data_IF_471232430041
#
_entry.id   IF_471232430041
#
_cell.length_a   1.000
_cell.length_b   1.000
_cell.length_c   1.000
_cell.angle_alpha   90.00
_cell.angle_beta   90.00
_cell.angle_gamma   90.00
#
_symmetry.space_group_name_H-M   'P 1'
#
loop_
_entity.id
_entity.type
_entity.pdbx_description
1 polymer ?
#
# COMPACT_ATOMS: atom_id res chain seq x y z
N UNK A 1 4.85 -6.97 2.55
CA UNK A 1 6.25 -6.33 2.15
C UNK A 1 5.86 -5.11 0.71
N UNK A 2 6.75 -4.10 0.98
CA UNK A 2 6.69 -2.74 -0.05
C UNK A 2 7.25 -3.46 -1.27
N UNK A 3 6.31 -3.44 -2.18
CA UNK A 3 7.15 -3.75 -4.03
C UNK A 3 7.91 -2.61 -4.37
N UNK A 4 8.83 -2.54 -3.99
CA UNK A 4 9.95 -1.89 -4.84
C UNK A 4 10.30 -2.13 -6.24
N UNK A 5 10.44 -1.27 -7.54
CA UNK A 5 11.11 -2.09 -8.53
C UNK A 5 12.68 -2.44 -8.46
N UNK A 6 13.31 -3.49 -8.80
CA UNK A 6 14.79 -4.08 -8.55
C UNK A 6 15.94 -3.33 -9.44
N UNK A 7 15.30 -2.36 -10.05
CA UNK A 7 16.38 -2.31 -11.14
C UNK A 7 15.73 -0.41 -11.51
N UNK A 8 16.42 0.53 -12.05
CA UNK A 8 16.56 1.95 -12.26
C UNK A 8 15.23 1.92 -13.24
N UNK A 9 14.55 2.90 -13.52
CA UNK A 9 13.18 2.72 -14.05
C UNK A 9 13.81 2.93 -15.57
N UNK A 10 14.78 3.74 -15.81
CA UNK A 10 15.47 3.56 -17.20
C UNK A 10 15.60 2.83 -17.92
N UNK A 11 15.84 1.41 -16.90
CA UNK A 11 15.92 0.32 -17.60
C UNK A 11 14.45 -0.18 -17.63
N UNK A 12 13.62 -0.07 -16.53
CA UNK A 12 11.74 -0.39 -17.36
C UNK A 12 11.25 0.07 -18.53
N UNK A 13 11.72 1.23 -18.70
CA UNK A 13 11.15 1.87 -19.81
C UNK A 13 11.64 1.29 -21.00
N UNK A 14 13.11 0.85 -20.81
CA UNK A 14 13.20 -0.20 -22.15
C UNK A 14 12.62 -1.75 -22.33
N UNK A 15 12.06 -2.18 -21.10
CA UNK A 15 11.71 -3.54 -21.30
C UNK A 15 10.05 -2.94 -21.68
N UNK A 16 9.41 -2.11 -20.98
CA UNK A 16 8.18 -1.83 -21.61
C UNK A 16 8.30 -1.44 -23.25
N UNK A 17 9.19 -0.99 -23.64
CA UNK A 17 9.45 -0.26 -25.41
C UNK A 17 9.75 -1.22 -25.94
N UNK A 18 10.10 -2.74 -25.60
CA UNK A 18 10.18 -4.28 -25.79
C UNK A 18 9.29 -5.34 -26.18
N UNK A 19 8.16 -4.95 -24.91
CA UNK A 19 6.92 -5.33 -24.75
C UNK A 19 5.91 -4.75 -26.11
N UNK A 20 6.09 -3.54 -25.72
CA UNK A 20 4.81 -2.42 -26.67
C UNK A 20 5.41 -2.86 -28.22
N UNK A 21 6.84 -3.10 -28.51
CA UNK A 21 7.21 -3.81 -30.05
C UNK A 21 6.93 -5.11 -30.03
N UNK A 22 6.87 -6.05 -29.04
CA UNK A 22 6.73 -7.24 -29.40
C UNK A 22 7.44 -7.67 -29.76
N UNK A 23 8.77 -7.47 -29.29
CA UNK A 23 10.26 -8.12 -29.01
C UNK A 23 10.93 -9.63 -27.65
N UNK A 24 11.26 -10.70 -28.19
CA UNK A 24 11.05 -11.40 -26.97
C UNK A 24 12.17 -11.18 -26.04
N UNK A 25 11.51 -11.44 -25.00
CA UNK A 25 11.66 -11.81 -23.29
C UNK A 25 13.39 -12.01 -23.14
N UNK A 26 13.62 -12.87 -23.86
CA UNK A 26 15.04 -13.74 -23.46
C UNK A 26 16.28 -12.45 -23.60
N UNK A 27 16.24 -11.18 -24.65
CA UNK A 27 17.09 -10.56 -24.45
C UNK A 27 17.56 -9.72 -23.01
N UNK A 28 16.56 -9.60 -22.18
CA UNK A 28 16.47 -8.80 -20.98
C UNK A 28 16.81 -9.83 -20.30
N UNK A 29 16.06 -11.14 -20.18
CA UNK A 29 16.95 -12.00 -18.98
C UNK A 29 18.25 -12.11 -18.84
N UNK A 30 19.27 -12.08 -19.85
CA UNK A 30 20.44 -12.20 -20.38
C UNK A 30 21.14 -10.86 -19.67
N UNK A 31 20.97 -9.65 -19.77
CA UNK A 31 21.54 -8.78 -19.34
C UNK A 31 20.70 -7.92 -17.93
N UNK A 32 20.03 -8.32 -17.57
CA UNK A 32 19.90 -8.10 -15.70
C UNK A 32 19.43 -9.17 -14.85
N UNK A 33 19.27 -10.57 -15.51
CA UNK A 33 19.47 -12.04 -14.39
C UNK A 33 17.72 -12.00 -14.25
N UNK A 34 17.15 -13.74 -14.66
CA UNK A 34 16.08 -13.87 -14.07
C UNK A 34 14.79 -13.07 -13.26
N UNK A 35 15.75 -13.28 -12.02
CA UNK A 35 14.69 -12.76 -10.92
C UNK A 35 14.60 -11.34 -10.74
N UNK A 36 15.51 -10.68 -11.43
CA UNK A 36 15.31 -8.91 -11.31
C UNK A 36 14.13 -8.99 -12.45
N UNK A 37 14.52 -9.29 -13.78
CA UNK A 37 12.97 -9.64 -15.06
C UNK A 37 11.83 -10.06 -14.47
N UNK A 38 12.00 -11.11 -13.38
CA UNK A 38 10.44 -11.61 -12.87
C UNK A 38 9.84 -10.47 -11.97
N UNK A 39 10.70 -10.37 -11.20
CA UNK A 39 10.45 -8.50 -9.90
C UNK A 39 9.72 -7.68 -10.66
N UNK A 40 10.41 -7.53 -11.70
CA UNK A 40 10.19 -5.69 -12.61
C UNK A 40 9.32 -6.15 -13.37
N UNK A 41 8.50 -7.50 -13.77
CA UNK A 41 7.06 -7.87 -14.55
C UNK A 41 5.79 -7.82 -13.48
N UNK A 42 6.28 -8.28 -12.27
CA UNK A 42 5.93 -8.34 -11.50
C UNK A 42 5.15 -7.44 -11.03
N UNK A 43 6.14 -5.96 -10.87
CA UNK A 43 5.80 -4.23 -10.54
C UNK A 43 5.12 -3.61 -11.56
N UNK A 44 5.26 -4.20 -12.97
CA UNK A 44 4.30 -3.53 -14.40
C UNK A 44 3.33 -4.16 -13.84
N UNK A 45 2.86 -5.53 -13.47
CA UNK A 45 1.73 -5.93 -13.36
C UNK A 45 1.17 -5.31 -12.26
N UNK A 46 1.32 -5.06 -11.22
CA UNK A 46 1.07 -4.15 -9.87
C UNK A 46 0.53 -2.54 -10.23
N UNK A 47 1.01 -2.14 -11.32
CA UNK A 47 0.74 -0.78 -11.74
C UNK A 47 -0.31 -0.96 -12.69
N UNK A 48 -0.98 -1.65 -13.08
CA UNK A 48 -1.52 -2.49 -14.11
C UNK A 48 -1.48 -1.82 -15.33
N UNK A 49 0.39 -2.16 -15.94
CA UNK A 49 0.60 -1.69 -17.23
C UNK A 49 0.72 -2.95 -18.13
N UNK A 50 0.78 -4.21 -17.17
CA UNK A 50 0.58 -5.32 -18.04
C UNK A 50 0.16 -6.11 -17.68
N UNK A 51 -0.69 -7.29 -18.09
CA UNK A 51 -1.00 -8.44 -17.92
C UNK A 51 -0.38 -9.81 -17.29
N UNK A 52 -0.98 -10.62 -16.64
CA UNK A 52 -0.30 -11.99 -16.17
C UNK A 52 0.69 -12.16 -17.17
N UNK A 53 -0.04 -12.32 -19.03
CA UNK A 53 0.67 -13.09 -19.86
C UNK A 53 1.84 -11.87 -20.64
N UNK A 54 2.36 -10.82 -19.61
CA UNK A 54 2.99 -9.58 -20.38
C UNK A 54 2.45 -9.00 -21.52
N UNK A 55 1.28 -8.72 -21.75
CA UNK A 55 1.14 -7.97 -23.07
C UNK A 55 0.66 -6.48 -22.37
N UNK A 56 0.69 -5.26 -23.13
CA UNK A 56 0.15 -4.10 -22.81
C UNK A 56 -1.15 -4.20 -22.40
N UNK A 57 -1.49 -3.71 -21.26
CA UNK A 57 -3.06 -3.21 -20.93
C UNK A 57 -3.25 -2.33 -21.55
N UNK A 58 -4.53 -1.08 -21.45
CA UNK A 58 -4.64 -0.43 -21.99
C UNK A 58 -4.15 0.86 -21.06
N UNK A 59 -4.15 0.77 -20.23
CA UNK A 59 -3.37 2.09 -19.20
C UNK A 59 -1.74 1.92 -19.50
N UNK A 60 -1.36 0.55 -20.13
CA UNK A 60 -0.01 0.59 -20.66
C UNK A 60 0.59 0.84 -22.01
N UNK A 61 -0.70 0.39 -22.76
CA UNK A 61 -0.70 1.33 -24.54
C UNK A 61 -0.74 2.46 -24.27
N UNK A 62 -1.75 3.37 -23.28
CA UNK A 62 -1.88 5.06 -23.39
C UNK A 62 -0.29 5.47 -23.15
N UNK A 63 0.12 4.57 -21.71
CA UNK A 63 1.66 5.23 -21.44
C UNK A 63 2.96 4.90 -22.38
N UNK A 64 2.58 3.54 -23.15
CA UNK A 64 3.68 3.52 -24.63
C UNK A 64 3.32 4.63 -25.26
N UNK A 65 1.97 4.84 -25.56
CA UNK A 65 2.20 5.71 -26.63
C UNK A 65 2.76 7.50 -26.28
N UNK A 66 2.56 7.65 -25.50
CA UNK A 66 2.86 8.81 -24.81
C UNK A 66 3.64 9.20 -24.67
N UNK A 67 4.55 8.18 -24.17
CA UNK A 67 6.00 7.86 -23.50
C UNK A 67 7.41 7.95 -24.84
N UNK A 68 6.50 7.02 -25.68
CA UNK A 68 7.63 6.46 -27.09
C UNK A 68 6.90 6.92 -28.31
N UNK A 69 6.06 7.35 -28.59
CA UNK A 69 4.96 7.80 -29.44
C UNK A 69 5.21 9.31 -29.83
N UNK A 70 4.67 9.58 -28.77
CA UNK A 70 4.42 11.68 -28.90
C UNK A 70 5.63 12.16 -28.28
N UNK A 71 6.35 11.25 -27.57
CA UNK A 71 7.26 12.12 -26.51
C UNK A 71 6.68 13.27 -25.67
N UNK A 72 5.45 12.61 -24.96
CA UNK A 72 4.71 13.51 -23.93
C UNK A 72 4.91 13.17 -22.34
N UNK A 73 5.23 14.02 -21.80
CA UNK A 73 5.67 14.09 -20.22
C UNK A 73 4.67 13.88 -19.23
N UNK A 74 3.27 14.03 -20.55
CA UNK A 74 1.71 13.15 -19.56
C UNK A 74 1.98 12.23 -19.46
N UNK A 75 2.44 11.12 -20.43
CA UNK A 75 3.37 9.75 -19.86
C UNK A 75 3.51 10.05 -18.47
N UNK A 76 3.98 10.59 -17.69
CA UNK A 76 4.37 10.43 -16.24
C UNK A 76 3.24 10.95 -15.48
N UNK A 77 1.90 11.55 -15.93
CA UNK A 77 0.66 11.73 -15.07
C UNK A 77 -0.35 10.50 -15.19
N UNK A 78 -0.12 9.50 -15.87
CA UNK A 78 -0.63 8.28 -16.17
C UNK A 78 0.56 7.61 -15.21
N UNK A 79 1.33 7.60 -15.08
CA UNK A 79 2.50 6.50 -14.39
C UNK A 79 2.02 7.16 -13.00
N UNK A 80 1.91 8.41 -12.36
CA UNK A 80 1.74 8.92 -11.48
C UNK A 80 0.25 8.37 -11.05
N UNK A 81 -1.02 8.52 -11.68
CA UNK A 81 -2.13 7.73 -10.86
C UNK A 81 -2.06 6.22 -11.15
N UNK A 82 -1.77 5.72 -12.15
CA UNK A 82 -1.21 4.09 -11.41
C UNK A 82 -0.44 3.84 -10.18
N UNK A 83 0.73 4.82 -9.95
CA UNK A 83 1.41 4.55 -8.99
C UNK A 83 0.67 4.73 -7.58
N UNK A 84 0.15 6.45 -7.64
CA UNK A 84 -0.62 6.20 -6.52
C UNK A 84 -1.62 5.69 -5.83
N UNK A 85 -2.26 4.32 -6.43
CA UNK A 85 -3.12 2.98 -6.20
C UNK A 85 -1.96 2.01 -5.55
N UNK A 86 -1.04 1.80 -6.08
CA UNK A 86 0.07 0.99 -5.49
C UNK A 86 -0.14 0.96 -3.74
N UNK A 87 0.08 -0.59 -2.88
CA UNK A 87 -0.02 0.15 -1.52
C UNK A 87 1.11 0.46 -1.05
N UNK A 88 2.31 -0.05 -1.64
CA UNK A 88 3.75 0.85 -1.46
C UNK A 88 3.70 2.24 -1.77
N UNK A 89 3.23 2.93 -2.68
CA UNK A 89 3.18 4.66 -2.38
C UNK A 89 2.37 4.98 -1.57
N UNK A 90 1.17 4.30 -1.22
CA UNK A 90 0.46 4.77 -0.08
C UNK A 90 0.79 4.50 1.12
N UNK A 91 1.53 3.54 1.71
CA UNK A 91 2.37 3.24 3.07
C UNK A 91 3.72 4.38 3.13
N UNK A 92 3.85 4.66 2.01
CA UNK A 92 5.50 5.35 1.92
C UNK A 92 4.94 6.74 2.14
N UNK A 93 4.08 7.20 1.37
CA UNK A 93 3.32 8.79 1.84
C UNK A 93 2.90 9.06 3.08
N UNK A 94 2.27 7.67 3.55
CA UNK A 94 1.22 8.12 4.76
C UNK A 94 2.29 7.93 5.97
N UNK A 95 3.28 7.44 5.94
CA UNK A 95 4.35 7.25 6.73
C UNK A 95 4.88 8.69 7.33
N UNK A 96 5.05 8.82 5.85
CA UNK A 96 6.02 10.29 5.78
C UNK A 96 5.66 11.63 5.65
N UNK A 97 4.13 11.64 5.70
CA UNK A 97 3.41 12.83 5.39
C UNK A 97 3.69 13.79 6.59
N UNK A 98 3.49 14.66 6.45
CA UNK A 98 3.98 15.98 7.47
C UNK A 98 5.06 15.92 8.42
N UNK A 99 5.58 14.66 7.90
CA UNK A 99 7.19 15.05 8.50
C UNK A 99 8.31 15.54 7.76
N UNK A 100 9.37 16.54 8.93
CA UNK A 100 9.84 17.58 8.23
C UNK A 100 11.28 17.11 8.03
N UNK A 101 12.17 17.17 7.03
CA UNK A 101 13.89 16.48 7.52
C UNK A 101 13.96 15.46 7.07
N UNK A 102 13.06 14.93 6.40
CA UNK A 102 13.61 13.45 5.74
C UNK A 102 14.45 13.34 4.98
N UNK A 103 15.66 12.67 5.22
CA UNK A 103 16.51 11.80 4.76
C UNK A 103 16.54 10.29 4.10
N UNK A 104 16.87 10.18 2.73
CA UNK A 104 17.21 8.99 2.51
C UNK A 104 17.39 7.93 3.39
N UNK A 105 18.62 7.64 4.00
CA UNK A 105 19.30 6.77 4.82
C UNK A 105 17.81 6.52 6.22
N UNK A 106 17.43 7.68 6.79
CA UNK A 106 16.58 7.54 7.66
C UNK A 106 15.44 7.02 7.34
N UNK A 107 14.85 7.11 5.96
CA UNK A 107 13.39 5.86 5.36
C UNK A 107 14.08 4.83 5.34
N UNK A 108 15.04 4.79 4.55
CA UNK A 108 15.30 2.95 4.11
C UNK A 108 16.13 2.44 5.29
N UNK A 109 16.13 2.54 6.56
CA UNK A 109 16.53 2.13 8.00
C UNK A 109 15.44 1.96 8.67
N UNK A 110 14.01 3.07 8.71
CA UNK A 110 12.77 2.75 8.87
C UNK A 110 11.91 1.63 8.39
N UNK A 111 12.09 1.65 7.22
CA UNK A 111 11.44 0.90 6.22
C UNK A 111 12.09 -0.42 6.55
N UNK A 112 13.25 -0.74 7.09
CA UNK A 112 13.79 -2.09 6.90
C UNK A 112 13.40 -2.19 8.51
N UNK A 113 13.72 -1.86 9.36
CA UNK A 113 13.60 -2.29 10.36
C UNK A 113 12.09 -2.45 10.79
N UNK A 114 10.94 -1.86 10.13
CA UNK A 114 9.37 -2.04 10.48
C UNK A 114 9.20 -3.76 9.24
N UNK A 115 10.22 -3.84 8.97
CA UNK A 115 9.87 -5.24 7.79
C UNK A 115 9.09 -5.03 6.69
N UNK A 116 9.46 -3.68 6.22
CA UNK A 116 8.52 -3.28 4.98
C UNK A 116 9.11 -3.48 3.96
N UNK A 117 10.08 -3.49 3.92
CA UNK A 117 11.30 -3.93 2.93
C UNK A 117 12.05 -5.35 2.98
N UNK A 118 12.60 -6.46 2.09
CA UNK A 118 13.45 -7.06 2.01
C UNK A 118 14.44 -6.75 2.34
N UNK A 119 15.39 -7.23 3.43
CA UNK A 119 16.76 -6.76 3.54
C UNK A 119 17.74 -6.69 2.25
N UNK A 120 17.74 -7.67 0.68
CA UNK A 120 17.79 -7.80 -0.41
C UNK A 120 17.52 -6.36 -1.09
N UNK A 121 16.76 -5.88 -0.89
CA UNK A 121 16.77 -4.41 -1.23
C UNK A 121 17.92 -3.20 -0.73
N UNK A 122 18.13 -2.80 -1.65
CA UNK A 122 19.62 -1.69 -1.27
C UNK A 122 19.09 -0.48 -0.99
N UNK A 123 19.68 0.44 -0.29
CA UNK A 123 19.59 2.08 -0.55
C UNK A 123 19.20 2.49 -1.62
N UNK A 124 20.11 2.05 -2.86
CA UNK A 124 20.22 2.68 -4.11
C UNK A 124 18.88 2.26 -5.07
N UNK A 125 18.38 1.43 -4.24
CA UNK A 125 17.32 0.44 -5.26
C UNK A 125 15.84 1.33 -4.77
N UNK A 126 15.88 1.52 -2.99
CA UNK A 126 15.34 3.21 -2.72
C UNK A 126 15.35 4.20 -3.59
N UNK A 127 16.55 4.61 -3.31
CA UNK A 127 16.59 5.75 -4.22
C UNK A 127 16.44 5.82 -6.00
N UNK A 128 16.46 4.65 -6.14
CA UNK A 128 15.97 4.53 -7.76
C UNK A 128 14.52 4.96 -7.66
N UNK A 129 13.52 3.94 -7.10
CA UNK A 129 11.72 4.49 -6.60
C UNK A 129 11.56 5.89 -6.41
N UNK A 130 12.64 6.17 -5.11
CA UNK A 130 12.53 7.76 -5.08
C UNK A 130 12.47 8.82 -6.13
N UNK A 131 12.80 8.58 -7.27
CA UNK A 131 13.34 9.17 -8.04
C UNK A 131 12.32 9.08 -9.53
N UNK A 132 11.60 7.80 -9.26
CA UNK A 132 10.81 7.67 -10.03
C UNK A 132 9.04 9.05 -9.59
N UNK A 133 9.32 8.04 -8.27
CA UNK A 133 7.92 9.29 -7.57
C UNK A 133 8.11 10.89 -7.76
N UNK A 134 9.31 11.51 -7.86
CA UNK A 134 9.77 12.21 -7.69
C UNK A 134 9.34 13.40 -9.22
N UNK A 135 9.99 12.40 -10.56
CA UNK A 135 9.47 12.15 -11.69
C UNK A 135 7.82 12.37 -11.92
N UNK A 136 6.94 11.78 -10.95
CA UNK A 136 5.60 11.44 -10.99
C UNK A 136 4.96 12.57 -10.18
N UNK A 137 5.86 13.66 -9.45
CA UNK A 137 5.74 14.56 -8.53
C UNK A 137 4.63 14.41 -7.30
N UNK A 138 4.80 13.44 -6.92
CA UNK A 138 4.23 12.40 -6.17
C UNK A 138 5.16 12.96 -4.33
N UNK A 139 6.66 13.17 -5.23
CA UNK A 139 6.91 13.69 -3.87
C UNK A 139 8.24 14.41 -4.31
N UNK A 140 9.15 15.50 -3.62
CA UNK A 140 10.35 15.97 -4.03
C UNK A 140 11.40 15.27 -3.45
N UNK A 141 12.36 14.87 -4.55
CA UNK A 141 13.86 14.46 -3.78
C UNK A 141 15.05 14.67 -4.63
N UNK A 142 15.49 15.24 -3.33
CA UNK A 142 17.08 15.71 -4.12
C UNK A 142 18.33 14.93 -3.88
N UNK A 143 18.59 14.16 -4.95
CA UNK A 143 19.97 13.18 -5.37
C UNK A 143 20.95 13.84 -4.30
N UNK A 144 21.35 15.14 -4.39
CA UNK A 144 22.58 15.89 -4.07
C UNK A 144 22.57 15.67 -2.33
N UNK A 145 21.34 16.32 -1.50
CA UNK A 145 21.19 16.02 -0.31
C UNK A 145 20.47 14.65 0.40
N UNK A 146 20.10 13.78 -0.43
CA UNK A 146 19.02 12.69 -0.31
C UNK A 146 17.71 13.08 0.66
N UNK A 147 17.56 14.72 0.43
CA UNK A 147 16.24 15.20 0.94
C UNK A 147 14.90 15.03 0.61
N UNK A 148 13.76 14.35 1.34
CA UNK A 148 12.86 13.43 0.77
C UNK A 148 11.51 15.08 1.05
N UNK A 149 10.53 15.44 0.45
CA UNK A 149 9.77 15.69 0.91
C UNK A 149 8.29 15.74 0.07
N UNK A 150 7.21 15.09 1.18
CA UNK A 150 5.88 14.26 0.87
C UNK A 150 4.99 15.34 -0.15
N UNK A 151 4.52 15.30 -1.54
CA UNK A 151 3.75 16.21 -2.25
C UNK A 151 1.92 15.64 -1.93
N UNK A 152 2.04 14.03 -2.23
CA UNK A 152 0.44 13.46 -1.92
C UNK A 152 0.09 12.62 -1.11
N UNK A 153 -0.89 13.13 -0.28
CA UNK A 153 -1.46 12.48 1.02
C UNK A 153 -2.65 11.80 0.63
N UNK A 154 -2.59 10.51 0.32
CA UNK A 154 -3.56 9.66 0.25
C UNK A 154 -4.78 9.38 1.16
N UNK A 155 -4.55 10.30 2.02
CA UNK A 155 -5.62 10.18 3.01
C UNK A 155 -6.83 11.53 2.54
N UNK A 156 -6.29 12.39 2.03
CA UNK A 156 -6.79 13.97 1.46
C UNK A 156 -7.31 13.19 0.55
N UNK A 157 -7.46 12.21 -0.17
CA UNK A 157 -7.91 12.11 -2.01
C UNK A 157 -9.42 11.65 -1.85
N UNK A 158 -10.40 11.95 -2.68
CA UNK A 158 -11.57 11.32 -3.03
C UNK A 158 -12.25 10.24 -2.73
N UNK A 159 -10.70 9.20 -3.27
CA UNK A 159 -11.06 7.48 -3.10
C UNK A 159 -10.36 7.15 -1.74
N UNK A 160 -11.04 6.91 -0.87
CA UNK A 160 -9.83 6.02 0.10
C UNK A 160 -9.09 5.45 0.25
N UNK A 161 -8.05 5.62 0.78
CA UNK A 161 -6.30 4.43 0.54
C UNK A 161 -7.31 2.71 0.86
N UNK A 162 -6.64 1.97 -0.20
CA UNK A 162 -7.05 0.50 0.33
C UNK A 162 -6.43 0.16 1.52
N UNK A 163 -4.94 0.89 1.73
CA UNK A 163 -4.61 0.83 3.26
C UNK A 163 -4.17 1.81 4.02
N UNK A 164 -4.44 1.67 5.34
CA UNK A 164 -4.32 2.79 6.00
C UNK A 164 -3.12 2.21 7.51
N UNK A 165 -2.28 2.82 7.00
CA UNK A 165 -1.02 2.93 8.39
C UNK A 165 -1.19 3.48 9.90
N UNK A 166 -1.03 3.14 10.47
CA UNK A 166 -1.14 3.66 11.99
C UNK A 166 0.36 3.58 12.52
N UNK A 167 0.91 5.08 13.32
CA UNK A 167 2.19 4.39 13.72
C UNK A 167 1.92 5.12 15.09
N UNK A 168 3.03 4.26 15.76
CA UNK A 168 2.91 5.15 17.40
C UNK A 168 3.61 6.77 17.82
N UNK A 169 4.19 7.24 16.91
CA UNK A 169 4.36 8.56 17.07
C UNK A 169 2.92 9.84 16.41
N UNK A 170 2.01 8.79 15.92
CA UNK A 170 0.72 9.59 15.61
C UNK A 170 -0.45 9.00 16.64
N UNK A 171 -0.16 8.72 17.80
CA UNK A 171 -1.65 8.05 18.35
C UNK A 171 -2.91 9.07 18.54
N UNK A 172 -3.34 10.39 18.23
CA UNK A 172 -4.64 10.84 18.56
C UNK A 172 -4.82 10.58 16.64
N UNK A 173 -4.15 10.55 15.84
CA UNK A 173 -4.73 10.38 14.98
C UNK A 173 -4.78 8.92 14.32
N UNK A 174 -4.19 8.23 15.04
CA UNK A 174 -4.49 6.43 14.78
C UNK A 174 -5.92 6.09 15.48
N UNK A 175 -6.70 6.51 16.28
CA UNK A 175 -7.61 6.46 16.72
C UNK A 175 -8.59 6.85 15.70
N UNK A 176 -8.65 7.96 15.28
CA UNK A 176 -9.58 8.78 14.12
C UNK A 176 -9.42 7.96 12.76
N UNK A 177 -8.26 7.58 12.78
CA UNK A 177 -8.16 6.44 11.56
C UNK A 177 -8.94 5.15 11.44
N UNK A 178 -8.49 4.59 12.86
CA UNK A 178 -9.65 3.35 13.53
C UNK A 178 -11.01 3.48 13.31
N UNK A 179 -11.84 4.47 13.74
CA UNK A 179 -12.93 5.05 13.73
C UNK A 179 -13.88 5.06 12.25
N UNK A 180 -12.80 5.68 11.56
CA UNK A 180 -13.25 6.01 10.15
C UNK A 180 -13.00 4.89 9.43
N UNK A 181 -11.77 3.90 8.99
CA UNK A 181 -11.73 2.62 8.90
C UNK A 181 -13.58 1.57 8.85
N UNK A 182 -13.71 1.66 10.22
CA UNK A 182 -14.78 1.03 10.55
C UNK A 182 -15.86 0.92 9.93
N UNK A 183 -16.09 2.48 10.18
CA UNK A 183 -17.21 2.99 9.36
C UNK A 183 -17.31 2.70 7.58
N UNK A 184 -16.10 2.54 7.48
CA UNK A 184 -16.14 2.35 5.86
C UNK A 184 -16.75 0.92 5.18
N UNK A 185 -16.77 0.04 6.36
CA UNK A 185 -16.79 -1.36 5.83
C UNK A 185 -18.24 -1.29 5.62
N UNK A 186 -18.39 -2.99 4.73
CA UNK A 186 -19.46 -2.79 4.30
C UNK A 186 -19.55 -4.50 4.17
N UNK A 187 -20.97 -4.90 4.42
CA UNK A 187 -21.10 -6.12 4.17
C UNK A 187 -20.63 -7.32 5.57
N UNK A 188 -18.94 -6.83 5.67
CA UNK A 188 -18.23 -7.98 6.44
C UNK A 188 -17.31 -7.06 7.33
N UNK A 189 -16.68 -7.08 8.79
CA UNK A 189 -15.59 -7.10 9.30
C UNK A 189 -14.90 -8.00 10.17
N UNK A 190 -13.95 -8.23 9.46
CA UNK A 190 -12.73 -9.18 9.86
C UNK A 190 -11.82 -8.43 11.03
N UNK A 191 -11.08 -8.87 12.20
CA UNK A 191 -10.21 -8.24 12.82
C UNK A 191 -9.48 -9.22 13.49
N UNK A 192 -8.22 -9.27 12.82
CA UNK A 192 -7.30 -10.28 13.45
C UNK A 192 -6.46 -9.69 14.10
N UNK A 193 -5.96 -9.30 15.38
CA UNK A 193 -5.34 -8.51 16.66
C UNK A 193 -4.73 -9.78 17.88
N UNK A 194 -3.43 -10.11 17.94
CA UNK A 194 -3.16 -11.12 18.91
C UNK A 194 -2.81 -10.37 20.37
N UNK A 195 -3.11 -9.05 20.44
CA UNK A 195 -3.35 -8.07 21.57
C UNK A 195 -4.99 -7.86 21.58
N UNK A 196 -5.77 -7.95 20.92
CA UNK A 196 -7.35 -7.92 20.89
C UNK A 196 -7.72 -7.87 22.48
N UNK A 197 -8.31 -6.94 23.14
CA UNK A 197 -8.74 -6.52 24.58
C UNK A 197 -9.77 -6.09 24.36
N UNK A 198 -10.75 -6.23 25.66
CA UNK A 198 -12.15 -5.14 25.91
C UNK A 198 -12.03 -3.89 25.47
N UNK A 199 -10.96 -2.96 25.34
CA UNK A 199 -10.68 -1.54 24.58
C UNK A 199 -11.66 -1.69 23.27
N UNK A 200 -10.76 -2.88 22.40
CA UNK A 200 -11.63 -2.94 21.08
C UNK A 200 -12.77 -3.04 20.79
N UNK A 201 -13.39 -3.61 21.31
CA UNK A 201 -15.26 -3.25 21.73
C UNK A 201 -15.64 -2.03 21.78
N UNK A 202 -15.23 -1.32 21.91
CA UNK A 202 -15.67 -0.16 22.04
C UNK A 202 -15.78 0.75 20.45
N UNK A 203 -15.12 1.21 20.06
CA UNK A 203 -15.14 1.50 18.82
C UNK A 203 -15.78 0.06 17.86
N UNK A 204 -16.25 -0.74 17.84
CA UNK A 204 -16.94 -1.25 17.30
C UNK A 204 -18.52 -1.49 17.40
N UNK A 205 -18.69 -1.03 18.90
CA UNK A 205 -20.35 -0.96 19.35
C UNK A 205 -20.89 0.27 18.95
N UNK A 206 -19.48 1.35 18.83
CA UNK A 206 -19.87 2.62 18.39
C UNK A 206 -20.27 3.23 16.77
N UNK A 207 -19.46 2.01 16.01
CA UNK A 207 -19.16 2.83 14.38
C UNK A 207 -20.39 2.04 13.74
N UNK A 208 -20.19 0.39 14.33
CA UNK A 208 -21.18 -0.64 13.13
C UNK A 208 -22.47 -0.60 13.33
N UNK A 209 -22.69 -0.19 12.13
CA UNK A 209 -24.09 -0.43 11.48
C UNK A 209 -25.01 -1.25 11.25
N UNK A 210 -26.10 -2.19 11.58
CA UNK A 210 -26.33 -3.66 11.82
C UNK A 210 -27.40 -3.65 10.12
N UNK A 211 -27.66 -2.19 9.53
CA UNK A 211 -27.74 -1.79 8.04
C UNK A 211 -27.49 -2.58 6.72
N UNK A 212 -25.98 -1.95 7.39
CA UNK A 212 -24.34 -1.81 6.62
C UNK A 212 -23.82 -3.39 6.60
N UNK A 213 -23.74 -3.83 8.06
CA UNK A 213 -22.60 -4.65 8.30
C UNK A 213 -23.67 -6.20 8.32
N UNK A 214 -23.56 -7.06 7.96
CA UNK A 214 -23.82 -8.38 8.06
C UNK A 214 -23.66 -9.30 9.04
N UNK A 215 -21.88 -8.83 8.90
CA UNK A 215 -21.57 -9.80 9.55
C UNK A 215 -19.72 -9.64 10.37
N UNK A 216 -19.31 -10.09 11.44
CA UNK A 216 -18.65 -9.67 12.14
C UNK A 216 -17.45 -11.02 12.80
N UNK A 217 -16.01 -10.98 12.05
CA UNK A 217 -15.19 -11.87 13.17
C UNK A 217 -14.51 -11.32 13.76
N UNK A 218 -13.75 -11.41 14.83
CA UNK A 218 -12.80 -11.30 15.83
C UNK A 218 -12.03 -12.53 16.04
N UNK A 219 -10.92 -12.41 15.85
CA UNK A 219 -9.72 -13.22 16.23
C UNK A 219 -8.58 -13.14 17.33
N UNK A 220 -8.27 -13.21 18.19
CA UNK A 220 -7.47 -12.77 19.27
C UNK A 220 -6.99 -13.92 19.83
N UNK A 221 -5.45 -13.33 19.66
CA UNK A 221 -4.80 -14.23 20.74
C UNK A 221 -5.02 -14.21 22.37
N UNK A 222 -4.44 -15.19 22.41
CA UNK A 222 -5.06 -15.66 23.89
C UNK A 222 -4.29 -14.67 25.29
N UNK A 223 -3.33 -13.93 24.84
CA UNK A 223 -2.74 -12.81 25.81
C UNK A 223 -3.66 -12.11 26.99
N UNK A 224 -5.06 -11.64 26.22
CA UNK A 224 -6.46 -10.72 26.58
C UNK A 224 -7.27 -11.51 27.02
N UNK A 225 -7.29 -13.05 26.46
CA UNK A 225 -8.44 -13.68 26.97
C UNK A 225 -8.74 -14.41 28.53
N UNK A 226 -9.56 -13.60 29.43
CA UNK A 226 -9.87 -13.52 30.80
C UNK A 226 -11.59 -13.70 30.94
N UNK A 227 -11.62 -14.07 31.82
CA UNK A 227 -13.40 -14.20 32.41
C UNK A 227 -13.56 -12.53 32.36
N UNK A 228 -13.18 -11.30 31.98
CA UNK A 228 -14.21 -9.97 32.27
C UNK A 228 -13.74 -10.31 30.40
N UNK A 229 -12.76 -10.52 29.90
CA UNK A 229 -13.20 -10.34 28.26
C UNK A 229 -14.17 -10.88 27.66
N UNK A 230 -14.38 -12.35 28.03
CA UNK A 230 -15.32 -13.48 28.06
C UNK A 230 -16.82 -12.94 28.06
N UNK A 231 -17.12 -12.58 29.35
CA UNK A 231 -17.99 -11.29 29.60
C UNK A 231 -18.80 -10.70 28.84
N UNK A 232 -17.60 -9.52 28.62
CA UNK A 232 -17.74 -8.24 28.04
C UNK A 232 -18.33 -8.95 26.13
N UNK A 233 -17.13 -9.81 26.23
CA UNK A 233 -17.80 -10.25 24.30
C UNK A 233 -18.72 -10.84 24.26
N UNK A 234 -19.58 -11.44 25.75
CA UNK A 234 -20.59 -12.15 25.08
C UNK A 234 -22.00 -10.95 25.58
N UNK A 235 -21.53 -9.98 26.09
CA UNK A 235 -22.57 -8.87 26.36
C UNK A 235 -22.52 -8.02 24.51
N UNK A 236 -21.49 -7.76 24.29
CA UNK A 236 -21.27 -7.15 22.78
C UNK A 236 -21.91 -7.82 21.83
N UNK A 237 -21.72 -9.47 21.74
CA UNK A 237 -22.33 -10.42 20.89
C UNK A 237 -24.12 -10.30 20.66
N UNK A 238 -24.08 -10.56 22.20
CA UNK A 238 -25.97 -9.80 21.85
C UNK A 238 -26.14 -8.90 21.56
N UNK A 239 -25.79 -8.05 21.64
CA UNK A 239 -25.80 -6.46 21.48
C UNK A 239 -25.73 -6.62 19.56
N UNK A 240 -24.37 -7.13 19.08
CA UNK A 240 -24.72 -7.29 17.53
C UNK A 240 -25.88 -8.01 17.28
N UNK A 241 -26.34 -8.59 17.37
CA UNK A 241 -27.15 -9.63 17.35
C UNK A 241 -28.20 -9.65 17.03
N UNK A 242 -28.59 -8.26 17.96
CA UNK A 242 -29.78 -7.41 18.38
C UNK A 242 -30.06 -6.72 17.17
N UNK A 243 -28.77 -5.53 16.98
CA UNK A 243 -28.76 -4.98 15.61
C UNK A 243 -28.70 -5.98 14.10
N UNK A 244 -28.63 -7.39 14.24
CA UNK A 244 -29.43 -7.97 12.75
C UNK A 244 -27.68 -8.19 11.78
N UNK A 245 -26.26 -8.23 12.87
CA UNK A 245 -25.25 -8.35 12.95
C UNK A 245 -25.07 -9.66 13.52
N UNK A 246 -24.29 -10.90 12.06
CA UNK A 246 -24.36 -11.69 12.80
C UNK A 246 -22.59 -12.76 13.00
N UNK A 247 -22.48 -13.32 13.93
CA UNK A 247 -21.17 -14.12 14.07
C UNK A 247 -20.66 -15.02 13.47
N UNK A 248 -19.70 -15.01 13.11
CA UNK A 248 -18.83 -16.44 12.79
C UNK A 248 -17.69 -16.70 13.57
N UNK A 249 -17.29 -17.10 14.59
CA UNK A 249 -16.30 -16.83 15.80
C UNK A 249 -15.61 -18.45 16.14
N UNK A 250 -14.12 -18.12 15.84
CA UNK A 250 -13.46 -18.68 16.60
C UNK A 250 -12.59 -17.99 17.59
N UNK A 251 -12.93 -17.47 19.19
CA UNK A 251 -11.79 -17.28 20.09
C UNK A 251 -11.00 -18.22 20.62
#
# INVERSE_FOLDING_TARGET
>A
MINIPPIPWQTIEKILYSIGKGTDKINHEHSIGKEKLDATLSFLQKISFITENNELTETGKNFYTELFVCNDETAYSILADSLKKTESVQIICQILWGRKNLLKNSIYNLLLVERMIDEKIKEDDLGSFLSILNKCKILNYSKKFGTIEILYNPKNNLEKPTTLFLSPDTPYSNIKALHETIRTCRRFLWWFDKHFSTKGLEPLSNELNGNIIDNIRLLSGIANINDKFRNDFQRFDKEMLKRGINRLSQI
#
